data_IF_471783566328
#
_entry.id   IF_471783566328
#
_cell.length_a   1.000
_cell.length_b   1.000
_cell.length_c   1.000
_cell.angle_alpha   90.00
_cell.angle_beta   90.00
_cell.angle_gamma   90.00
#
_symmetry.space_group_name_H-M   'P 1'
#
loop_
_entity.id
_entity.type
_entity.pdbx_description
1 polymer ?
#
# COMPACT_ATOMS: atom_id res chain seq x y z
N UNK A 1 24.44 30.26 -24.30
CA UNK A 1 26.08 30.80 -23.67
C UNK A 1 26.21 30.01 -22.39
N UNK A 2 27.07 29.64 -21.97
CA UNK A 2 28.32 28.91 -20.94
C UNK A 2 27.85 29.42 -19.75
N UNK A 3 26.79 29.15 -18.76
CA UNK A 3 26.65 29.98 -17.27
C UNK A 3 28.29 30.21 -16.67
N UNK A 4 28.03 30.79 -15.75
CA UNK A 4 29.16 30.58 -14.63
C UNK A 4 30.72 31.39 -14.87
N UNK A 5 30.98 32.64 -14.51
CA UNK A 5 32.60 32.90 -14.36
C UNK A 5 33.17 32.26 -13.68
N UNK A 6 32.30 31.56 -12.28
CA UNK A 6 32.60 30.93 -11.49
C UNK A 6 33.76 29.82 -12.37
N UNK A 7 32.87 29.37 -13.07
CA UNK A 7 33.26 27.94 -13.57
C UNK A 7 34.82 28.31 -15.13
N UNK A 8 34.94 29.61 -14.94
CA UNK A 8 36.06 29.93 -15.75
C UNK A 8 37.65 29.10 -15.90
N UNK A 9 37.60 28.49 -16.69
CA UNK A 9 39.27 27.85 -16.84
C UNK A 9 40.50 28.56 -16.69
N UNK A 10 41.64 27.65 -15.59
CA UNK A 10 42.97 27.73 -16.20
C UNK A 10 43.50 26.50 -16.17
N UNK A 11 44.26 26.79 -17.41
CA UNK A 11 45.30 25.50 -17.90
C UNK A 11 46.27 25.64 -18.08
N UNK A 12 47.90 25.08 -17.38
CA UNK A 12 48.89 25.16 -17.31
C UNK A 12 49.27 23.20 -16.94
N UNK A 13 50.83 23.60 -17.76
CA UNK A 13 51.34 21.99 -18.08
C UNK A 13 52.58 22.62 -17.63
N UNK A 14 53.28 21.74 -16.78
CA UNK A 14 54.16 21.42 -16.24
C UNK A 14 55.56 20.93 -16.97
N UNK A 15 56.86 21.07 -16.99
CA UNK A 15 57.88 20.05 -17.83
C UNK A 15 57.96 20.24 -18.94
N UNK A 16 56.99 20.67 -19.79
CA UNK A 16 56.82 20.84 -21.04
C UNK A 16 56.37 22.10 -22.05
N UNK A 17 57.61 22.85 -21.97
CA UNK A 17 57.27 24.44 -22.03
C UNK A 17 56.63 24.39 -24.12
N UNK A 18 56.96 23.54 -24.88
CA UNK A 18 56.18 23.38 -26.14
C UNK A 18 54.92 23.06 -25.85
N UNK A 19 54.44 22.55 -25.34
CA UNK A 19 53.10 21.59 -24.77
C UNK A 19 52.22 22.87 -23.98
N UNK A 20 53.12 23.50 -22.98
CA UNK A 20 52.38 24.57 -22.08
C UNK A 20 52.45 26.05 -23.15
N UNK A 21 52.94 26.44 -24.45
CA UNK A 21 53.26 27.48 -25.53
C UNK A 21 51.90 27.27 -26.28
N UNK A 22 51.39 25.41 -26.12
CA UNK A 22 50.78 25.47 -27.46
C UNK A 22 48.46 25.31 -26.66
N UNK A 23 48.71 24.80 -25.15
CA UNK A 23 47.59 24.22 -24.39
C UNK A 23 47.66 25.18 -23.16
N UNK A 24 48.41 26.35 -22.89
CA UNK A 24 48.10 27.03 -22.07
C UNK A 24 47.42 28.03 -21.97
N UNK A 25 46.21 28.04 -20.73
CA UNK A 25 45.15 29.57 -20.36
C UNK A 25 45.30 30.01 -19.20
N UNK A 26 45.71 31.35 -19.05
CA UNK A 26 45.48 32.04 -17.80
C UNK A 26 45.13 33.29 -18.04
N UNK A 27 43.91 33.94 -17.67
CA UNK A 27 43.76 34.98 -17.60
C UNK A 27 44.64 36.02 -17.58
N UNK A 28 45.41 35.91 -16.40
CA UNK A 28 46.38 36.72 -15.88
C UNK A 28 47.85 36.75 -17.01
N UNK A 29 47.59 36.08 -17.85
CA UNK A 29 49.06 35.88 -17.98
C UNK A 29 49.38 36.89 -19.39
N UNK A 30 50.50 37.27 -19.74
CA UNK A 30 51.06 38.22 -20.67
C UNK A 30 50.80 37.80 -22.31
N UNK A 31 50.64 36.57 -22.26
CA UNK A 31 50.56 35.42 -23.53
C UNK A 31 50.18 33.94 -23.01
N UNK A 32 49.25 34.15 -24.17
CA UNK A 32 47.96 32.56 -23.73
C UNK A 32 48.52 31.56 -25.45
N UNK A 33 48.31 30.45 -25.23
CA UNK A 33 48.52 29.14 -26.37
C UNK A 33 47.13 28.84 -26.55
N UNK A 34 46.47 28.90 -25.74
CA UNK A 34 44.44 29.45 -26.58
C UNK A 34 44.21 30.29 -26.05
N UNK A 35 42.99 30.45 -26.98
CA UNK A 35 42.22 31.53 -27.35
C UNK A 35 41.08 31.57 -26.33
N UNK A 36 40.32 32.49 -26.02
CA UNK A 36 38.90 32.57 -25.43
C UNK A 36 37.95 32.39 -26.94
N UNK A 37 36.93 31.16 -26.57
CA UNK A 37 36.30 31.63 -28.33
C UNK A 37 34.29 31.66 -27.62
N UNK A 38 34.54 32.10 -26.60
CA UNK A 38 33.23 31.98 -25.84
C UNK A 38 33.70 32.24 -24.23
N UNK A 39 33.10 33.44 -24.20
CA UNK A 39 33.75 34.15 -22.77
C UNK A 39 32.37 33.66 -21.91
N UNK A 40 32.87 32.92 -20.40
CA UNK A 40 32.14 32.79 -19.53
C UNK A 40 31.21 33.87 -18.91
N UNK A 41 29.99 33.60 -18.48
CA UNK A 41 29.57 34.49 -18.20
C UNK A 41 28.14 34.62 -17.20
N UNK A 42 27.84 35.23 -16.14
CA UNK A 42 26.76 34.89 -15.55
C UNK A 42 25.80 35.66 -16.09
N UNK A 43 24.42 34.55 -15.61
CA UNK A 43 22.98 35.36 -15.87
C UNK A 43 22.54 36.48 -15.02
N UNK A 44 22.17 37.56 -15.87
CA UNK A 44 22.25 39.04 -15.41
C UNK A 44 20.40 38.99 -15.37
N UNK A 45 19.68 39.32 -14.63
CA UNK A 45 18.49 39.99 -15.07
C UNK A 45 17.74 40.50 -13.71
N UNK A 46 16.70 41.03 -13.72
CA UNK A 46 15.88 42.00 -12.68
C UNK A 46 14.32 41.25 -12.24
N UNK A 47 14.24 41.26 -11.30
CA UNK A 47 13.17 40.97 -10.87
C UNK A 47 12.50 41.75 -9.95
N UNK A 48 11.25 42.55 -10.20
CA UNK A 48 10.46 43.76 -9.73
C UNK A 48 12.15 44.69 -9.39
N UNK A 49 12.21 44.88 -10.21
CA UNK A 49 13.52 46.48 -10.56
C UNK A 49 15.09 45.79 -9.03
N UNK A 50 14.86 44.68 -8.36
CA UNK A 50 15.93 44.13 -7.84
C UNK A 50 16.84 43.02 -8.98
N UNK A 51 18.48 43.59 -9.05
CA UNK A 51 19.22 43.22 -9.64
C UNK A 51 19.79 41.70 -8.80
N UNK A 52 19.40 40.78 -10.34
CA UNK A 52 19.89 39.40 -9.33
C UNK A 52 21.05 38.84 -10.40
N UNK A 53 21.97 38.05 -10.54
CA UNK A 53 23.47 37.77 -10.98
C UNK A 53 23.18 35.95 -10.68
N UNK A 54 23.76 35.31 -11.18
CA UNK A 54 23.57 33.67 -11.20
C UNK A 54 24.48 33.02 -12.00
N UNK A 55 24.99 31.97 -11.54
CA UNK A 55 26.21 31.48 -12.37
C UNK A 55 25.19 30.68 -13.89
N UNK A 56 23.81 30.01 -13.13
CA UNK A 56 23.23 29.32 -13.73
C UNK A 56 22.04 30.02 -14.91
N UNK A 57 21.58 29.44 -16.21
CA UNK A 57 20.21 29.70 -16.67
C UNK A 57 19.17 29.33 -15.58
N UNK A 58 18.94 28.12 -15.38
CA UNK A 58 18.45 27.63 -14.17
C UNK A 58 18.64 27.69 -12.88
N UNK A 59 18.15 28.79 -12.84
CA UNK A 59 18.29 29.70 -11.46
C UNK A 59 17.00 29.12 -10.06
N UNK A 60 17.65 28.23 -9.26
CA UNK A 60 16.87 28.01 -7.98
C UNK A 60 16.35 28.19 -6.69
N UNK A 61 17.75 29.28 -6.66
CA UNK A 61 18.38 29.43 -5.33
C UNK A 61 18.39 31.02 -5.38
N UNK A 62 17.84 31.92 -6.02
CA UNK A 62 17.69 33.58 -6.13
C UNK A 62 16.20 33.81 -5.39
N UNK A 63 15.11 33.11 -5.80
CA UNK A 63 13.67 32.94 -5.64
C UNK A 63 13.23 31.94 -5.23
N UNK A 64 12.52 32.72 -4.00
CA UNK A 64 12.17 31.36 -3.07
C UNK A 64 11.10 30.32 -3.82
N UNK A 65 11.09 29.45 -3.39
CA UNK A 65 10.17 28.38 -4.23
C UNK A 65 9.67 28.20 -5.45
N UNK A 66 10.49 29.32 -6.34
CA UNK A 66 10.91 28.98 -7.68
C UNK A 66 11.78 28.68 -8.59
N UNK A 67 11.46 27.76 -9.19
CA UNK A 67 13.00 27.68 -10.67
C UNK A 67 12.32 28.42 -11.80
N UNK A 68 13.46 29.61 -11.87
CA UNK A 68 13.04 29.88 -13.07
C UNK A 68 14.19 30.13 -14.07
N UNK A 69 13.33 29.26 -15.63
CA UNK A 69 14.66 28.92 -16.60
C UNK A 69 14.44 29.99 -17.63
N UNK A 70 16.35 30.57 -17.73
CA UNK A 70 16.32 31.87 -18.89
C UNK A 70 16.69 31.17 -19.89
N UNK A 71 16.10 31.35 -21.22
CA UNK A 71 16.14 30.85 -22.32
C UNK A 71 16.63 31.98 -23.57
N UNK A 72 16.73 33.19 -23.56
CA UNK A 72 17.03 34.04 -24.04
C UNK A 72 17.03 35.78 -23.57
N UNK A 73 17.86 36.52 -23.93
CA UNK A 73 17.60 37.93 -23.50
C UNK A 73 16.01 38.40 -24.29
N UNK A 74 15.75 39.18 -23.06
CA UNK A 74 14.18 39.89 -23.29
C UNK A 74 14.05 41.10 -23.95
N UNK A 75 12.96 41.57 -24.61
CA UNK A 75 13.20 42.79 -25.27
C UNK A 75 11.26 43.83 -24.70
N UNK A 76 11.74 44.56 -24.34
CA UNK A 76 10.15 45.25 -23.39
C UNK A 76 10.16 45.05 -22.36
N UNK A 77 8.83 45.15 -21.70
CA UNK A 77 8.56 44.89 -20.48
C UNK A 77 8.14 43.52 -20.64
N UNK A 78 8.42 42.50 -19.34
CA UNK A 78 7.87 41.32 -19.48
C UNK A 78 7.38 40.55 -18.14
N UNK A 79 6.56 39.89 -17.91
CA UNK A 79 5.43 39.63 -16.80
C UNK A 79 5.63 38.03 -16.13
N UNK A 80 6.50 37.50 -15.36
CA UNK A 80 6.08 36.10 -14.97
C UNK A 80 4.78 36.49 -14.01
N UNK A 81 3.65 35.23 -14.06
CA UNK A 81 2.70 34.98 -12.94
C UNK A 81 2.44 33.96 -12.84
N UNK A 82 2.60 33.89 -11.45
CA UNK A 82 2.36 32.64 -10.23
C UNK A 82 0.92 32.94 -9.49
N UNK A 83 -0.32 32.05 -9.92
CA UNK A 83 -1.56 31.71 -9.66
C UNK A 83 -1.28 30.95 -8.41
N UNK A 84 -2.12 30.71 -7.67
CA UNK A 84 -2.73 29.62 -7.16
C UNK A 84 -3.19 28.56 -8.28
N UNK A 85 -2.74 27.05 -7.69
CA UNK A 85 -3.42 26.22 -8.67
C UNK A 85 -3.99 24.95 -7.82
N UNK A 86 -5.11 24.86 -7.40
CA UNK A 86 -6.11 24.23 -6.86
C UNK A 86 -6.18 22.85 -7.66
N UNK A 87 -6.03 22.71 -8.91
CA UNK A 87 -6.36 21.36 -9.60
C UNK A 87 -5.85 20.26 -8.95
N UNK A 88 -4.23 20.30 -8.75
CA UNK A 88 -3.76 19.01 -7.81
C UNK A 88 -4.57 18.80 -6.64
N UNK A 89 -4.60 20.00 -5.79
CA UNK A 89 -5.61 19.27 -4.49
C UNK A 89 -6.83 18.68 -4.84
N UNK A 90 -7.41 19.40 -5.60
CA UNK A 90 -8.79 18.59 -5.77
C UNK A 90 -8.93 17.41 -6.79
N UNK A 91 -8.03 16.79 -7.58
CA UNK A 91 -7.69 15.47 -7.96
C UNK A 91 -7.34 14.44 -6.85
N UNK A 92 -6.19 14.92 -5.84
CA UNK A 92 -5.69 14.44 -4.97
C UNK A 92 -6.83 13.86 -4.17
N UNK A 93 -8.04 14.73 -3.33
CA UNK A 93 -9.29 14.76 -2.52
C UNK A 93 -10.31 13.60 -3.42
N UNK A 94 -10.60 14.11 -4.95
CA UNK A 94 -11.22 13.31 -5.67
C UNK A 94 -10.71 11.30 -5.21
N UNK A 95 -9.58 11.49 -5.67
CA UNK A 95 -8.60 10.23 -5.37
C UNK A 95 -8.43 9.75 -4.55
N UNK A 96 -8.41 10.13 -3.11
CA UNK A 96 -8.78 9.71 -2.28
C UNK A 96 -9.96 9.07 -1.66
N UNK A 97 -11.07 10.04 -1.98
CA UNK A 97 -12.31 9.47 -1.88
C UNK A 97 -12.63 8.13 -2.78
N UNK A 98 -12.10 8.19 -3.72
CA UNK A 98 -12.84 6.75 -4.81
C UNK A 98 -11.93 5.61 -3.90
N UNK A 99 -10.57 5.71 -3.64
CA UNK A 99 -10.24 4.96 -2.87
C UNK A 99 -10.42 4.70 -1.64
N UNK A 100 -11.27 5.06 -1.05
CA UNK A 100 -11.53 4.75 0.67
C UNK A 100 -13.17 4.45 0.05
N UNK A 101 -13.84 4.95 -0.87
CA UNK A 101 -15.29 4.21 -1.25
C UNK A 101 -15.04 2.89 -2.10
N UNK A 102 -14.18 2.50 -2.76
CA UNK A 102 -13.55 1.23 -2.59
C UNK A 102 -12.96 0.47 -2.24
N UNK A 103 -12.43 1.13 -0.86
CA UNK A 103 -12.26 -0.37 -0.07
C UNK A 103 -13.84 -0.74 0.73
N UNK A 104 -14.96 0.50 1.08
CA UNK A 104 -16.05 0.05 1.57
C UNK A 104 -16.92 -0.92 1.00
N UNK A 105 -16.64 -0.83 -0.57
CA UNK A 105 -17.23 -1.86 -1.17
C UNK A 105 -16.09 -3.71 -0.95
N UNK A 106 -15.15 -2.88 -0.68
CA UNK A 106 -14.39 -4.80 -0.83
C UNK A 106 -14.58 -5.09 0.61
N UNK A 107 -15.00 -3.86 1.62
CA UNK A 107 -15.52 -4.87 3.11
C UNK A 107 -16.74 -5.19 2.92
N UNK A 108 -18.10 -4.12 2.25
CA UNK A 108 -19.39 -4.90 2.13
C UNK A 108 -19.00 -6.44 1.44
N UNK A 109 -18.22 -6.44 0.58
CA UNK A 109 -18.27 -7.58 -0.42
C UNK A 109 -17.68 -8.93 0.11
N UNK A 110 -16.70 -8.77 1.16
CA UNK A 110 -16.03 -10.06 2.50
C UNK A 110 -16.77 -9.94 3.20
N UNK A 111 -17.78 -9.12 3.85
CA UNK A 111 -18.80 -9.41 5.34
C UNK A 111 -20.18 -9.60 4.93
N UNK A 112 -20.38 -9.99 3.32
CA UNK A 112 -22.06 -9.72 3.15
C UNK A 112 -22.54 -10.70 3.77
N UNK A 113 -23.87 -10.17 3.83
CA UNK A 113 -24.62 -11.76 4.71
C UNK A 113 -26.09 -11.73 3.60
N UNK A 114 -26.47 -12.82 3.57
CA UNK A 114 -27.80 -13.32 2.64
C UNK A 114 -28.64 -14.12 3.81
N UNK A 115 -29.47 -13.62 4.64
CA UNK A 115 -30.47 -14.31 4.74
C UNK A 115 -30.93 -15.78 3.77
N UNK A 116 -31.08 -17.05 5.32
CA UNK A 116 -31.63 -18.33 4.64
C UNK A 116 -33.01 -18.12 5.08
N UNK A 117 -34.03 -19.28 4.30
CA UNK A 117 -35.31 -19.59 4.91
C UNK A 117 -34.96 -19.94 6.60
N UNK A 118 -35.71 -19.75 7.31
CA UNK A 118 -35.93 -20.07 8.58
C UNK A 118 -35.68 -22.17 8.85
N UNK A 119 -34.83 -22.55 9.19
CA UNK A 119 -34.97 -24.21 9.20
C UNK A 119 -33.44 -24.72 7.85
N UNK A 120 -33.35 -23.60 7.61
CA UNK A 120 -32.21 -24.08 6.39
C UNK A 120 -31.22 -24.75 7.18
N UNK A 121 -30.64 -26.36 6.82
CA UNK A 121 -29.75 -26.93 7.39
C UNK A 121 -27.65 -26.62 6.80
N UNK A 122 -27.99 -25.15 6.06
CA UNK A 122 -26.94 -24.60 5.47
C UNK A 122 -27.14 -23.36 5.16
N UNK A 123 -25.59 -22.29 5.04
CA UNK A 123 -26.00 -20.92 5.03
C UNK A 123 -25.88 -20.71 3.45
N UNK A 124 -26.04 -19.65 3.20
CA UNK A 124 -26.01 -19.08 1.51
C UNK A 124 -24.35 -19.51 1.38
N UNK A 125 -24.36 -19.94 0.47
CA UNK A 125 -23.03 -19.70 -0.62
C UNK A 125 -22.49 -18.34 -1.12
N UNK A 126 -23.23 -17.40 -0.98
CA UNK A 126 -23.24 -16.00 -1.23
C UNK A 126 -22.29 -15.35 -0.61
N UNK A 127 -22.60 -15.73 1.01
CA UNK A 127 -21.62 -15.05 2.14
C UNK A 127 -20.05 -14.72 1.77
N UNK A 128 -20.12 -13.53 2.36
CA UNK A 128 -18.35 -12.82 2.42
C UNK A 128 -17.99 -13.96 3.29
N UNK A 129 -16.51 -14.25 3.25
CA UNK A 129 -15.45 -14.99 3.33
C UNK A 129 -15.07 -14.24 5.00
N UNK A 130 -15.15 -12.95 5.22
CA UNK A 130 -14.47 -12.22 6.28
C UNK A 130 -16.35 -12.18 7.10
N UNK A 131 -17.39 -12.33 6.99
CA UNK A 131 -18.41 -12.61 7.69
C UNK A 131 -18.07 -12.75 9.37
N UNK A 132 -18.10 -11.46 9.83
CA UNK A 132 -18.26 -11.66 11.72
C UNK A 132 -16.73 -11.15 12.12
N UNK A 133 -15.74 -11.29 10.88
CA UNK A 133 -14.20 -11.11 11.21
C UNK A 133 -13.70 -10.13 12.09
N UNK A 134 -13.22 -9.92 13.04
CA UNK A 134 -12.95 -9.06 14.33
C UNK A 134 -12.26 -8.21 13.74
N UNK A 135 -11.35 -8.44 12.99
CA UNK A 135 -9.98 -7.49 12.45
C UNK A 135 -10.70 -6.78 11.03
N UNK A 136 -11.38 -7.39 10.55
CA UNK A 136 -12.27 -6.45 9.56
C UNK A 136 -12.97 -5.13 10.40
N UNK A 137 -13.84 -6.01 11.07
CA UNK A 137 -14.34 -5.06 11.95
C UNK A 137 -13.72 -3.53 12.86
N UNK A 138 -13.07 -4.10 13.31
CA UNK A 138 -11.80 -2.83 13.98
C UNK A 138 -11.16 -1.78 12.99
N UNK A 139 -10.85 -2.69 11.69
CA UNK A 139 -10.20 -1.55 10.73
C UNK A 139 -11.18 -0.59 10.33
N UNK A 140 -12.91 -1.11 10.11
CA UNK A 140 -13.59 -0.36 9.59
C UNK A 140 -14.13 0.71 10.33
N UNK A 141 -14.21 0.30 11.78
CA UNK A 141 -14.80 1.30 12.86
C UNK A 141 -13.73 2.25 12.94
N UNK A 142 -12.09 1.48 13.03
CA UNK A 142 -11.22 3.28 13.35
C UNK A 142 -11.28 3.79 12.21
N UNK A 143 -11.44 3.55 11.13
CA UNK A 143 -11.60 4.37 9.94
C UNK A 143 -12.67 5.00 9.99
N UNK A 144 -13.63 5.51 10.13
CA UNK A 144 -15.21 6.16 10.09
C UNK A 144 -14.63 6.68 11.76
N UNK A 145 -14.33 6.21 13.00
CA UNK A 145 -13.78 7.22 14.05
C UNK A 145 -12.69 8.14 13.73
N UNK A 146 -11.84 8.09 12.66
CA UNK A 146 -10.93 8.77 11.93
C UNK A 146 -11.45 10.02 11.01
N UNK A 147 -12.22 9.50 10.57
CA UNK A 147 -13.00 10.51 9.21
C UNK A 147 -14.26 11.37 10.43
N UNK A 148 -14.49 11.05 11.26
CA UNK A 148 -15.58 11.69 12.39
C UNK A 148 -15.14 12.64 13.84
N UNK A 149 -13.66 12.14 13.55
CA UNK A 149 -12.91 12.97 14.85
C UNK A 149 -11.65 13.69 14.38
N UNK A 150 -12.38 14.53 13.50
CA UNK A 150 -11.16 15.35 12.95
C UNK A 150 -11.12 16.54 13.56
N UNK A 151 -9.63 17.05 13.76
CA UNK A 151 -8.57 17.39 14.41
C UNK A 151 -7.88 18.34 13.86
N UNK A 152 -8.00 20.15 13.33
CA UNK A 152 -7.71 20.98 12.75
C UNK A 152 -7.73 22.41 13.60
N UNK A 153 -5.93 22.80 13.22
CA UNK A 153 -6.03 23.98 13.50
C UNK A 153 -6.41 25.17 12.79
N UNK A 154 -7.28 25.23 11.76
CA UNK A 154 -7.56 26.09 10.42
C UNK A 154 -8.99 25.96 11.09
N UNK A 155 -9.89 26.93 10.56
CA UNK A 155 -11.21 27.67 10.41
C UNK A 155 -12.39 25.88 9.92
N UNK A 156 -11.71 25.33 9.22
CA UNK A 156 -12.34 24.06 9.00
C UNK A 156 -11.83 22.82 9.85
N UNK A 157 -13.13 22.05 10.31
CA UNK A 157 -12.91 21.44 11.69
C UNK A 157 -13.79 20.28 10.82
N UNK A 158 -14.49 20.16 9.76
CA UNK A 158 -15.01 18.59 9.16
C UNK A 158 -14.65 18.69 7.91
N UNK A 159 -14.48 17.50 7.73
CA UNK A 159 -14.44 17.19 5.86
C UNK A 159 -16.02 17.69 5.31
N UNK A 160 -17.35 17.84 5.75
CA UNK A 160 -18.64 18.43 5.36
C UNK A 160 -18.18 19.69 5.07
N UNK A 161 -17.26 20.53 5.81
CA UNK A 161 -17.04 21.96 5.31
C UNK A 161 -16.54 22.34 4.45
N UNK A 162 -15.51 21.33 3.92
CA UNK A 162 -14.80 21.08 2.78
C UNK A 162 -15.06 20.33 1.34
N UNK A 163 -16.77 19.86 1.60
CA UNK A 163 -17.73 19.85 1.01
C UNK A 163 -17.72 17.57 0.79
N UNK A 164 -16.68 17.53 1.91
CA UNK A 164 -16.90 15.79 1.91
C UNK A 164 -17.72 15.58 2.71
N UNK A 165 -18.87 14.55 2.66
CA UNK A 165 -20.06 13.82 3.41
C UNK A 165 -19.79 12.21 3.54
N UNK A 166 -20.31 12.20 4.84
CA UNK A 166 -20.41 10.50 4.64
C UNK A 166 -21.92 9.62 4.67
N UNK A 167 -22.16 9.22 3.87
CA UNK A 167 -23.79 8.47 3.75
C UNK A 167 -23.57 7.45 4.90
N UNK A 168 -24.43 7.60 5.94
CA UNK A 168 -24.99 7.33 7.23
C UNK A 168 -25.31 5.75 6.91
N UNK A 169 -25.69 5.80 5.97
CA UNK A 169 -26.21 3.76 5.85
C UNK A 169 -25.06 2.91 5.50
N UNK A 170 -24.00 3.41 4.63
CA UNK A 170 -22.39 2.65 4.13
C UNK A 170 -21.53 2.87 4.91
N UNK A 171 -21.79 4.23 4.78
CA UNK A 171 -20.04 5.16 5.40
C UNK A 171 -18.88 5.61 4.51
N UNK A 172 -19.66 5.26 3.34
CA UNK A 172 -19.17 5.84 2.07
C UNK A 172 -18.49 7.08 2.05
N UNK A 173 -17.74 8.04 1.47
CA UNK A 173 -18.02 9.81 1.23
C UNK A 173 -18.27 10.42 -0.29
N UNK A 174 -19.15 11.03 0.16
CA UNK A 174 -19.57 11.61 -0.93
C UNK A 174 -18.81 12.71 -1.38
N UNK A 175 -18.43 13.28 -2.37
CA UNK A 175 -17.84 14.85 -2.87
C UNK A 175 -18.82 15.71 -3.45
N UNK A 176 -19.16 16.55 -2.87
CA UNK A 176 -19.33 17.95 -3.65
C UNK A 176 -18.21 18.89 -4.04
N UNK A 177 -17.94 18.76 -5.52
CA UNK A 177 -16.56 19.32 -6.28
C UNK A 177 -16.69 20.78 -6.08
N UNK A 178 -17.94 21.17 -6.31
CA UNK A 178 -17.94 23.27 -6.58
C UNK A 178 -17.80 23.45 -4.62
N UNK A 179 -18.37 22.62 -3.60
CA UNK A 179 -17.75 23.23 -2.34
C UNK A 179 -16.36 23.30 -1.69
N UNK A 180 -15.96 22.06 -2.65
CA UNK A 180 -14.46 21.79 -2.13
C UNK A 180 -13.70 23.19 -3.28
N UNK A 181 -13.63 22.96 -4.18
CA UNK A 181 -13.06 24.24 -5.08
C UNK A 181 -13.57 25.73 -4.18
N UNK A 182 -14.65 25.77 -4.20
CA UNK A 182 -15.07 27.16 -2.97
C UNK A 182 -13.88 27.18 -1.78
N UNK A 183 -13.68 25.84 -0.81
CA UNK A 183 -13.23 25.87 0.24
C UNK A 183 -11.71 25.79 -0.25
N UNK A 184 -11.15 25.50 -0.93
CA UNK A 184 -9.76 25.82 -1.82
C UNK A 184 -9.43 27.19 -2.08
N UNK A 185 -10.13 27.48 -2.72
CA UNK A 185 -10.07 29.28 -3.39
C UNK A 185 -10.27 30.34 -2.60
N UNK A 186 -10.71 29.79 -1.18
CA UNK A 186 -10.90 30.65 0.12
C UNK A 186 -9.88 30.61 1.10
N UNK A 187 -9.21 29.47 1.29
CA UNK A 187 -8.23 29.12 1.85
C UNK A 187 -7.41 27.68 1.82
N UNK A 188 -6.66 27.63 0.90
CA UNK A 188 -6.50 26.93 0.33
C UNK A 188 -5.23 25.75 1.63
N UNK A 189 -4.59 26.63 2.42
CA UNK A 189 -3.83 26.49 3.66
C UNK A 189 -4.71 25.33 4.48
N UNK A 190 -5.98 26.64 5.19
CA UNK A 190 -7.03 25.74 6.04
C UNK A 190 -7.37 24.54 5.76
N UNK A 191 -7.59 24.25 4.46
CA UNK A 191 -7.66 22.83 3.97
C UNK A 191 -6.77 21.72 4.35
N UNK A 192 -5.61 22.43 3.90
CA UNK A 192 -4.64 21.65 3.94
C UNK A 192 -4.11 20.91 5.54
N UNK A 193 -4.76 21.98 6.35
CA UNK A 193 -3.95 22.10 7.95
C UNK A 193 -5.19 21.17 8.55
N UNK A 194 -6.89 21.14 7.75
CA UNK A 194 -7.18 19.81 8.10
C UNK A 194 -7.28 18.23 7.86
N UNK A 195 -6.72 18.00 6.20
CA UNK A 195 -6.33 16.86 5.78
C UNK A 195 -5.06 16.46 6.04
N UNK A 196 -4.18 17.24 5.66
CA UNK A 196 -2.55 17.12 6.26
C UNK A 196 -2.38 17.37 7.29
N UNK A 197 -2.60 18.30 8.11
CA UNK A 197 -1.78 18.94 9.81
C UNK A 197 -0.53 18.97 9.02
N UNK A 198 -0.13 19.12 10.46
CA UNK A 198 1.78 19.19 10.42
C UNK A 198 2.66 17.44 9.73
N UNK A 199 1.27 16.92 8.84
CA UNK A 199 2.33 15.70 8.46
C UNK A 199 2.69 14.93 9.50
N UNK A 200 2.61 14.90 10.79
CA UNK A 200 3.00 13.81 11.45
C UNK A 200 2.36 13.23 12.70
N UNK A 201 1.39 13.88 13.45
CA UNK A 201 0.64 13.73 14.53
C UNK A 201 -0.75 14.01 13.95
N UNK A 202 -1.01 15.25 13.39
CA UNK A 202 -2.25 15.80 13.11
C UNK A 202 -2.51 15.42 11.85
N UNK A 203 -4.19 15.54 11.27
CA UNK A 203 -4.31 15.56 9.72
C UNK A 203 -4.85 14.22 9.54
N UNK A 204 -5.65 13.71 9.05
CA UNK A 204 -6.55 13.25 8.62
C UNK A 204 -5.83 11.64 8.06
N UNK A 205 -5.08 12.17 6.74
CA UNK A 205 -4.75 11.53 6.02
C UNK A 205 -3.02 11.36 6.88
N UNK A 206 -2.61 11.74 7.58
CA UNK A 206 -1.24 11.74 8.53
C UNK A 206 -1.88 10.06 9.66
N UNK A 207 -2.80 10.95 10.34
CA UNK A 207 -3.55 9.43 11.21
C UNK A 207 -4.09 8.05 10.66
N UNK A 208 -4.73 8.64 9.35
CA UNK A 208 -4.99 7.22 8.44
C UNK A 208 -3.69 6.62 8.01
N UNK A 209 -2.92 7.42 7.27
CA UNK A 209 -1.26 6.96 7.02
C UNK A 209 -0.64 5.90 8.36
N UNK A 210 -0.64 6.59 9.59
CA UNK A 210 -0.06 5.89 10.27
C UNK A 210 -0.34 4.92 10.93
N UNK A 211 -2.21 4.36 10.83
CA UNK A 211 -2.62 2.92 11.09
C UNK A 211 -2.72 2.15 10.05
N UNK A 212 -3.06 2.68 8.84
CA UNK A 212 -2.46 1.70 7.43
C UNK A 212 -1.52 1.19 7.78
N UNK A 213 0.02 1.95 7.94
CA UNK A 213 1.27 1.29 8.12
C UNK A 213 1.14 0.06 9.30
N UNK A 214 0.36 0.71 10.89
CA UNK A 214 0.90 -0.20 11.58
C UNK A 214 -0.47 -1.09 11.47
N UNK A 215 -1.74 -1.46 10.71
CA UNK A 215 -2.35 -2.57 10.21
C UNK A 215 -1.42 -3.56 9.40
N UNK A 216 -0.58 -3.04 8.29
CA UNK A 216 -0.32 -3.65 7.23
C UNK A 216 1.54 -4.11 7.78
N UNK A 217 1.78 -3.67 8.93
CA UNK A 217 2.96 -4.17 9.31
C UNK A 217 3.44 -5.66 9.71
N UNK A 218 4.59 -6.16 9.45
CA UNK A 218 4.60 -7.20 9.89
C UNK A 218 4.21 -7.99 10.82
N UNK A 219 4.36 -6.69 12.19
CA UNK A 219 4.08 -7.53 13.48
C UNK A 219 2.29 -6.51 13.95
N UNK A 220 1.72 -6.20 12.62
CA UNK A 220 0.08 -5.75 12.61
C UNK A 220 -0.85 -6.68 12.45
N UNK A 221 -1.88 -6.12 13.02
CA UNK A 221 -3.21 -6.63 13.24
C UNK A 221 -3.96 -8.11 11.88
N UNK A 222 -3.25 -7.34 10.84
CA UNK A 222 -3.90 -8.43 9.66
C UNK A 222 -2.62 -9.63 9.70
N UNK A 223 -1.47 -9.57 9.54
CA UNK A 223 -0.38 -10.50 9.50
C UNK A 223 -1.00 -10.98 11.15
N UNK A 224 -1.75 -10.86 12.14
CA UNK A 224 -1.33 -11.76 13.33
C UNK A 224 -2.83 -12.27 13.12
N UNK A 225 -3.92 -11.99 11.73
CA UNK A 225 -4.88 -12.42 11.45
C UNK A 225 -4.20 -13.89 10.73
N UNK A 226 -3.60 -13.68 9.70
CA UNK A 226 -3.61 -14.51 8.63
C UNK A 226 -2.50 -15.61 9.26
N UNK A 227 -1.70 -15.45 10.11
CA UNK A 227 -0.97 -16.73 11.19
C UNK A 227 -1.54 -16.97 11.65
N UNK A 228 -3.12 -16.78 12.38
CA UNK A 228 -3.78 -17.30 13.44
C UNK A 228 -4.46 -18.23 12.37
N UNK A 229 -5.04 -18.11 11.52
CA UNK A 229 -5.45 -18.69 10.33
C UNK A 229 -4.63 -19.87 10.13
N UNK A 230 -3.28 -19.80 9.18
CA UNK A 230 -2.39 -20.80 9.12
C UNK A 230 -2.16 -21.91 10.41
N UNK A 231 -1.93 -20.94 11.02
CA UNK A 231 -1.83 -21.82 12.48
C UNK A 231 -2.93 -23.06 12.44
N UNK A 232 -4.13 -22.49 12.54
CA UNK A 232 -5.50 -23.35 12.57
C UNK A 232 -5.40 -24.55 11.67
N UNK A 233 -5.26 -24.37 10.10
CA UNK A 233 -4.71 -24.92 8.89
C UNK A 233 -3.98 -25.94 9.35
N UNK A 234 -2.85 -25.40 9.60
CA UNK A 234 -1.91 -26.95 9.99
C UNK A 234 -2.49 -27.77 10.95
N UNK A 235 -3.04 -27.20 12.46
CA UNK A 235 -3.66 -27.95 13.20
C UNK A 235 -4.65 -29.12 12.82
N UNK A 236 -5.34 -28.45 11.68
CA UNK A 236 -6.30 -29.18 11.06
C UNK A 236 -5.82 -30.15 10.37
N UNK A 237 -4.96 -29.96 9.56
CA UNK A 237 -4.30 -30.96 9.10
C UNK A 237 -3.74 -32.20 9.10
N UNK A 238 -2.77 -31.70 10.79
CA UNK A 238 -2.70 -32.55 11.48
C UNK A 238 -3.54 -33.90 12.22
N UNK A 239 -4.59 -33.36 12.57
CA UNK A 239 -5.61 -33.59 13.27
C UNK A 239 -6.41 -34.90 11.90
N UNK A 240 -6.99 -33.97 11.09
CA UNK A 240 -7.09 -34.74 9.62
C UNK A 240 -6.18 -36.06 10.17
N UNK A 241 -4.71 -36.22 9.21
CA UNK A 241 -4.04 -37.38 8.87
C UNK A 241 -3.83 -38.30 10.26
N UNK A 242 -3.93 -38.26 11.87
CA UNK A 242 -4.13 -38.36 12.66
C UNK A 242 -5.24 -39.46 12.95
N UNK A 243 -6.50 -38.81 12.16
CA UNK A 243 -8.15 -39.70 12.20
C UNK A 243 -7.63 -40.45 11.26
N UNK A 244 -6.77 -40.47 10.22
CA UNK A 244 -7.30 -41.36 8.89
C UNK A 244 -6.41 -43.06 9.04
N UNK A 245 -5.08 -42.37 9.79
CA UNK A 245 -3.72 -43.15 10.24
C UNK A 245 -4.83 -44.23 11.13
N UNK A 246 -5.54 -43.48 11.80
CA UNK A 246 -6.42 -44.27 12.68
C UNK A 246 -7.54 -45.05 12.55
N UNK A 247 -8.30 -44.95 11.59
CA UNK A 247 -9.44 -45.42 10.49
C UNK A 247 -8.79 -46.75 9.94
N UNK A 248 -7.24 -46.75 9.04
CA UNK A 248 -6.72 -47.51 8.44
C UNK A 248 -6.11 -48.39 9.16
N UNK A 249 -5.63 -47.97 10.66
CA UNK A 249 -5.30 -49.33 11.69
C UNK A 249 -6.74 -50.26 11.93
N UNK A 250 -7.66 -49.13 11.88
CA UNK A 250 -8.99 -50.21 12.65
C UNK A 250 -9.62 -51.26 11.28
N UNK A 251 -9.48 -50.53 10.10
CA UNK A 251 -9.82 -51.60 9.22
C UNK A 251 -8.62 -52.30 8.88
N UNK A 252 -7.59 -52.41 9.36
CA UNK A 252 -6.30 -53.95 9.40
C UNK A 252 -6.77 -54.65 10.13
N UNK A 253 -7.20 -54.48 11.84
CA UNK A 253 -7.01 -54.82 12.82
C UNK A 253 -8.69 -55.96 12.83
N UNK A 254 -9.90 -54.96 11.94
CA UNK A 254 -10.94 -56.08 11.40
C UNK A 254 -11.02 -56.44 10.30
N UNK A 255 -9.80 -56.43 9.28
CA UNK A 255 -9.52 -57.60 8.85
C UNK A 255 -8.86 -58.87 9.05
N UNK A 256 -7.62 -58.65 9.82
CA UNK A 256 -7.04 -59.75 10.82
C UNK A 256 -8.13 -60.28 11.43
N UNK A 257 -8.78 -59.95 12.48
CA UNK A 257 -10.08 -60.12 12.84
C UNK A 257 -11.30 -61.53 12.41
N UNK A 258 -11.58 -60.49 11.68
CA UNK A 258 -12.19 -61.17 10.32
C UNK A 258 -11.70 -62.63 9.56
N UNK A 259 -10.14 -62.25 8.97
CA UNK A 259 -9.75 -64.16 8.64
C UNK A 259 -9.75 -64.89 9.66
N UNK A 260 -9.16 -64.35 11.07
CA UNK A 260 -9.15 -65.37 12.32
C UNK A 260 -10.70 -65.94 12.40
N UNK A 261 -11.61 -65.37 12.29
CA UNK A 261 -12.88 -65.99 12.59
C UNK A 261 -13.10 -66.89 11.70
N UNK A 262 -12.66 -66.64 10.04
CA UNK A 262 -13.09 -67.46 8.98
C UNK A 262 -12.12 -68.77 9.19
N UNK A 263 -11.00 -68.64 9.67
CA UNK A 263 -9.87 -69.76 10.14
C UNK A 263 -10.93 -70.54 11.46
N UNK A 264 -11.45 -70.31 12.35
CA UNK A 264 -11.91 -70.24 13.61
C UNK A 264 -13.47 -71.06 13.00
N UNK A 265 -13.97 -70.35 12.16
CA UNK A 265 -15.36 -70.93 11.76
C UNK A 265 -15.03 -72.54 11.12
N UNK A 266 -14.06 -72.39 9.99
CA UNK A 266 -13.37 -73.33 9.04
C UNK A 266 -13.22 -74.45 9.94
N UNK A 267 -12.31 -74.13 11.30
CA UNK A 267 -11.68 -75.18 12.13
C UNK A 267 -13.43 -75.72 13.10
N UNK A 268 -14.17 -75.07 13.40
CA UNK A 268 -15.32 -75.60 14.12
C UNK A 268 -16.35 -76.24 12.73
N UNK A 269 -16.43 -76.36 12.27
CA UNK A 269 -16.99 -76.70 10.88
C UNK A 269 -16.21 -78.34 10.79
N UNK A 270 -15.07 -78.21 10.84
CA UNK A 270 -14.13 -79.50 10.18
C UNK A 270 -14.32 -80.38 11.77
N UNK A 271 -14.20 -79.86 13.12
CA UNK A 271 -14.58 -80.46 14.30
C UNK A 271 -15.83 -81.00 14.03
N UNK A 272 -17.21 -80.08 13.25
CA UNK A 272 -18.38 -80.72 13.57
C UNK A 272 -18.34 -81.87 13.02
N UNK A 273 -18.25 -81.77 11.59
CA UNK A 273 -17.88 -83.13 10.63
C UNK A 273 -17.15 -83.98 11.42
N UNK A 274 -15.93 -84.22 12.17
CA UNK A 274 -15.39 -85.16 12.57
C UNK A 274 -16.56 -85.71 13.61
N UNK A 275 -16.87 -85.02 14.70
CA UNK A 275 -18.01 -85.43 15.69
C UNK A 275 -19.12 -86.48 14.97
N UNK A 276 -19.72 -85.73 13.92
CA UNK A 276 -20.81 -86.19 12.94
C UNK A 276 -20.63 -87.54 12.73
N UNK A 277 -19.52 -87.40 12.40
CA UNK A 277 -18.60 -88.86 11.72
C UNK A 277 -18.34 -89.94 12.81
N UNK A 278 -17.84 -89.55 13.70
CA UNK A 278 -17.67 -90.57 15.43
C UNK A 278 -18.70 -91.38 15.42
N UNK A 279 -19.96 -90.20 15.96
CA UNK A 279 -21.19 -90.65 16.08
C UNK A 279 -22.48 -91.79 15.41
N UNK A 280 -21.59 -91.30 13.77
CA UNK A 280 -22.37 -92.02 12.55
C UNK A 280 -21.43 -93.32 13.18
N UNK A 281 -20.47 -93.32 13.37
CA UNK A 281 -19.83 -94.80 13.46
C UNK A 281 -19.59 -95.61 14.59
N UNK A 282 -20.31 -94.62 15.79
CA UNK A 282 -20.21 -95.79 17.29
C UNK A 282 -22.34 -95.63 17.10
N UNK A 283 -22.86 -95.19 16.01
CA UNK A 283 -24.51 -95.79 15.95
C UNK A 283 -24.45 -96.85 14.74
N UNK A 284 -23.35 -97.55 14.33
CA UNK A 284 -23.48 -98.37 13.54
C UNK A 284 -22.87 -99.73 14.07
N UNK A 285 -22.09 -99.04 15.81
CA UNK A 285 -21.20 -100.49 15.94
C UNK A 285 -22.69 -101.34 17.13
N UNK A 286 -23.69 -101.11 17.21
CA UNK A 286 -24.83 -102.48 17.53
C UNK A 286 -25.55 -103.20 16.79
#
# INVERSE_FOLDING_TARGET
>A
MTPALDNAMTLSVSGDDALQSFMGYDASASSNGMEVSVAAQNAQLTVNNVAIENSSNTISDALENITLNLNDVTTGNQTLTITQDTSKAQTAIKDWVNAYNSLIDTFSSLTKYTAVDAGADSQSSSNGALLGDSTLRTIQTQLKSMLSNTVSSSNYKTLAQIGITTDPSDGKLELDADKLTAALKKDASGVGALIVGDGKKTGITTTIGSNLTSWLSTTGIIKAATDGVSKTLNKLTKDYNAASDRIDAQVARYKEQFTQLDVLMTSLNSTSSYLTQQFENNSNSK
#
